data_IF_172143220210
#
_entry.id   IF_172143220210
#
_cell.length_a   1.000
_cell.length_b   1.000
_cell.length_c   1.000
_cell.angle_alpha   90.00
_cell.angle_beta   90.00
_cell.angle_gamma   90.00
#
_symmetry.space_group_name_H-M   'P 1'
#
loop_
_entity.id
_entity.type
_entity.pdbx_description
1 polymer ?
#
# COMPACT_ATOMS: atom_id res chain seq x y z
N UNK A 1 -71.46 55.22 -33.30
CA UNK A 1 -71.05 54.01 -32.08
C UNK A 1 -70.80 54.83 -30.45
N UNK A 2 -71.90 54.68 -29.73
CA UNK A 2 -72.12 55.09 -28.35
C UNK A 2 -71.29 55.42 -26.96
N UNK A 3 -71.12 56.41 -26.54
CA UNK A 3 -70.54 56.27 -25.01
C UNK A 3 -71.72 56.91 -24.24
N UNK A 4 -72.32 56.06 -23.19
CA UNK A 4 -73.07 56.48 -22.81
C UNK A 4 -72.18 56.89 -20.74
N UNK A 5 -72.82 57.74 -20.24
CA UNK A 5 -72.62 57.99 -18.86
C UNK A 5 -72.85 56.82 -17.73
N UNK A 6 -72.76 56.57 -16.66
CA UNK A 6 -73.20 56.89 -15.39
C UNK A 6 -72.63 55.98 -14.48
N UNK A 7 -72.15 56.25 -13.45
CA UNK A 7 -71.82 56.58 -11.94
C UNK A 7 -71.16 55.13 -11.33
N UNK A 8 -70.18 55.38 -10.46
CA UNK A 8 -69.56 54.26 -9.61
C UNK A 8 -70.65 53.81 -8.52
N UNK A 9 -70.39 53.14 -7.71
CA UNK A 9 -70.55 52.31 -6.40
C UNK A 9 -69.70 52.15 -5.82
N UNK A 10 -69.66 52.72 -4.43
CA UNK A 10 -68.55 52.93 -3.04
C UNK A 10 -68.63 51.05 -2.77
N UNK A 11 -67.44 51.08 -2.32
CA UNK A 11 -66.99 49.75 -1.78
C UNK A 11 -65.78 48.94 -1.77
N UNK A 12 -64.85 49.49 -0.68
CA UNK A 12 -63.66 48.57 -0.43
C UNK A 12 -64.67 47.17 0.06
N UNK A 13 -63.63 46.00 0.21
CA UNK A 13 -63.67 45.02 0.75
C UNK A 13 -62.76 45.07 1.42
N UNK A 14 -62.74 44.80 2.75
CA UNK A 14 -61.43 44.85 3.47
C UNK A 14 -59.97 43.72 3.65
N UNK A 15 -59.00 43.75 3.48
CA UNK A 15 -57.86 42.90 3.86
C UNK A 15 -58.34 41.42 4.03
N UNK A 16 -58.80 40.57 3.41
CA UNK A 16 -59.05 39.11 3.49
C UNK A 16 -58.47 38.69 4.50
N UNK A 17 -58.75 38.22 5.81
CA UNK A 17 -57.78 37.65 6.70
C UNK A 17 -57.42 36.88 6.14
N UNK A 18 -55.77 36.86 6.40
CA UNK A 18 -54.92 35.49 5.75
C UNK A 18 -54.81 34.67 7.19
N UNK A 19 -55.40 33.91 6.92
CA UNK A 19 -55.39 32.27 7.70
C UNK A 19 -54.38 32.14 8.49
N UNK A 20 -54.51 32.75 9.38
CA UNK A 20 -53.32 32.96 10.61
C UNK A 20 -53.47 31.59 10.99
N UNK A 21 -52.81 30.28 10.47
CA UNK A 21 -52.56 29.06 11.08
C UNK A 21 -52.36 29.47 12.42
N UNK A 22 -52.65 29.83 13.73
CA UNK A 22 -51.78 29.39 14.63
C UNK A 22 -50.44 28.96 14.80
N UNK A 23 -49.30 29.65 14.63
CA UNK A 23 -47.92 29.56 15.00
C UNK A 23 -47.77 27.80 15.91
N UNK A 24 -48.74 27.93 16.52
CA UNK A 24 -48.92 26.56 17.77
C UNK A 24 -49.11 25.79 16.87
N UNK A 25 -50.47 25.61 15.64
CA UNK A 25 -50.77 24.92 15.41
C UNK A 25 -49.66 23.92 14.00
N UNK A 26 -49.22 24.75 13.75
CA UNK A 26 -48.14 24.34 12.73
C UNK A 26 -46.94 24.12 13.40
N UNK A 27 -46.37 24.64 14.75
CA UNK A 27 -45.41 23.71 15.96
C UNK A 27 -45.97 21.82 16.23
N UNK A 28 -47.49 22.15 16.36
CA UNK A 28 -47.88 20.89 16.63
C UNK A 28 -48.25 19.59 15.76
N UNK A 29 -47.84 20.31 14.51
CA UNK A 29 -47.88 18.64 13.58
C UNK A 29 -46.32 18.67 12.67
N UNK A 30 -45.40 19.81 12.79
CA UNK A 30 -43.94 19.75 12.52
C UNK A 30 -43.31 18.87 13.54
N UNK A 31 -43.71 19.09 14.37
CA UNK A 31 -42.69 18.46 15.79
C UNK A 31 -42.67 16.84 15.98
N UNK A 32 -44.31 16.24 15.57
CA UNK A 32 -43.99 14.98 15.37
C UNK A 32 -43.49 14.27 13.95
N UNK A 33 -43.75 15.25 12.81
CA UNK A 33 -43.47 14.64 11.41
C UNK A 33 -41.61 15.00 11.76
N UNK A 34 -41.04 16.18 12.71
CA UNK A 34 -39.93 15.49 12.48
C UNK A 34 -39.03 15.02 13.29
N UNK A 35 -39.80 14.54 14.31
CA UNK A 35 -39.61 13.77 15.42
C UNK A 35 -39.50 12.21 14.76
N UNK A 36 -40.38 11.84 14.01
CA UNK A 36 -40.65 10.56 13.05
C UNK A 36 -39.60 10.73 12.03
N UNK A 37 -39.08 11.60 11.50
CA UNK A 37 -37.82 11.48 10.59
C UNK A 37 -36.66 11.41 11.09
N UNK A 38 -36.32 11.83 12.11
CA UNK A 38 -35.32 11.60 13.43
C UNK A 38 -35.07 10.11 13.50
N UNK A 39 -36.56 9.52 13.88
CA UNK A 39 -36.30 8.47 14.69
C UNK A 39 -36.47 7.20 13.42
N UNK A 40 -36.61 7.66 11.85
CA UNK A 40 -36.55 6.59 10.88
C UNK A 40 -34.79 6.70 10.63
N UNK A 41 -34.45 7.85 10.37
CA UNK A 41 -33.10 7.75 10.25
C UNK A 41 -31.95 7.32 11.13
N UNK A 42 -32.35 7.20 12.12
CA UNK A 42 -31.76 6.97 13.64
C UNK A 42 -31.55 5.26 13.04
N UNK A 43 -32.79 4.79 13.04
CA UNK A 43 -33.00 3.67 12.82
C UNK A 43 -32.22 2.90 11.46
N UNK A 44 -32.10 3.56 10.42
CA UNK A 44 -31.64 3.44 9.20
C UNK A 44 -29.93 3.60 9.22
N UNK A 45 -29.68 4.41 10.22
CA UNK A 45 -27.91 4.51 10.15
C UNK A 45 -27.69 3.40 11.80
N UNK A 46 -28.45 3.24 11.89
CA UNK A 46 -28.44 2.10 13.10
C UNK A 46 -28.10 0.75 12.25
N UNK A 47 -28.83 0.31 11.43
CA UNK A 47 -29.08 -0.50 10.84
C UNK A 47 -27.70 -0.84 9.85
N UNK A 48 -27.40 0.53 8.85
CA UNK A 48 -26.13 0.41 8.08
C UNK A 48 -24.80 0.06 9.43
N UNK A 49 -24.75 0.73 10.55
CA UNK A 49 -23.66 0.67 11.32
C UNK A 49 -23.76 -0.61 11.92
N UNK A 50 -24.68 -1.74 11.74
CA UNK A 50 -24.51 -2.94 12.74
C UNK A 50 -24.71 -3.99 11.00
N UNK A 51 -24.70 -3.44 9.96
CA UNK A 51 -24.78 -4.45 8.88
C UNK A 51 -23.44 -5.53 8.99
N UNK A 52 -24.24 -6.45 8.76
CA UNK A 52 -22.83 -7.27 8.02
C UNK A 52 -21.88 -6.71 6.87
N UNK A 53 -20.98 -6.71 6.81
CA UNK A 53 -20.09 -6.58 5.78
C UNK A 53 -20.06 -7.19 4.37
N UNK A 54 -20.22 -6.51 2.92
CA UNK A 54 -21.05 -7.62 2.10
C UNK A 54 -19.51 -8.19 1.95
N UNK A 55 -19.49 -9.12 1.05
CA UNK A 55 -18.10 -9.91 0.76
C UNK A 55 -17.36 -8.60 -0.59
N UNK A 56 -18.03 -7.98 -1.21
CA UNK A 56 -17.05 -7.00 -1.79
C UNK A 56 -16.29 -5.86 -0.93
N UNK A 57 -16.92 -5.22 0.09
CA UNK A 57 -16.82 -4.93 1.21
C UNK A 57 -15.24 -5.21 1.85
N UNK A 58 -15.51 -6.82 2.49
CA UNK A 58 -14.14 -7.40 2.31
C UNK A 58 -13.13 -7.67 1.72
N UNK A 59 -13.41 -8.03 0.73
CA UNK A 59 -12.28 -8.12 -0.24
C UNK A 59 -11.26 -6.84 -0.40
N UNK A 60 -12.59 -5.86 -0.50
CA UNK A 60 -11.76 -4.36 -0.25
C UNK A 60 -10.88 -4.19 0.57
N UNK A 61 -11.32 -4.33 1.48
CA UNK A 61 -10.77 -4.10 3.24
C UNK A 61 -9.47 -5.14 3.04
N UNK A 62 -9.61 -6.36 2.70
CA UNK A 62 -8.68 -7.59 3.03
C UNK A 62 -7.53 -7.21 1.55
N UNK A 63 -8.02 -6.41 0.59
CA UNK A 63 -6.77 -5.58 -0.44
C UNK A 63 -5.98 -4.22 -0.04
N UNK A 64 -6.82 -3.29 0.90
CA UNK A 64 -6.54 -2.28 1.32
C UNK A 64 -5.63 -2.47 2.63
N UNK A 65 -5.62 -3.51 3.18
CA UNK A 65 -4.58 -3.87 4.63
C UNK A 65 -2.91 -4.07 4.21
N UNK A 66 -2.94 -4.87 3.04
CA UNK A 66 -1.54 -5.26 2.84
C UNK A 66 -1.36 -3.62 2.15
N UNK A 67 -1.58 -3.57 1.38
CA UNK A 67 -1.30 -1.79 0.80
C UNK A 67 -0.67 -0.68 1.24
N UNK A 68 -1.38 -0.70 3.05
CA UNK A 68 -1.11 -0.08 3.66
C UNK A 68 0.26 0.14 4.24
N UNK A 69 1.03 -1.37 4.63
CA UNK A 69 2.02 -1.74 5.56
C UNK A 69 3.04 -1.32 5.48
N UNK A 70 3.75 -0.75 4.31
CA UNK A 70 4.54 0.02 3.89
C UNK A 70 5.20 1.56 4.46
N UNK A 71 3.88 1.88 5.18
CA UNK A 71 3.82 2.99 5.52
C UNK A 71 3.57 3.34 7.24
N UNK A 72 2.69 1.93 7.65
CA UNK A 72 2.58 1.49 9.09
C UNK A 72 3.19 0.83 9.86
N UNK A 73 4.04 0.00 9.08
CA UNK A 73 4.84 -1.30 9.56
C UNK A 73 6.48 -0.35 9.91
N UNK A 74 6.90 -0.71 11.04
CA UNK A 74 8.37 0.17 11.71
C UNK A 74 9.04 -0.94 10.34
N UNK A 75 10.11 -0.33 9.69
CA UNK A 75 11.26 -0.69 8.66
C UNK A 75 11.42 -1.89 8.92
N UNK A 76 12.16 -2.58 10.42
CA UNK A 76 12.77 -3.49 10.77
C UNK A 76 11.42 -4.59 10.91
N UNK A 77 10.75 -4.52 10.52
CA UNK A 77 9.51 -5.22 10.18
C UNK A 77 9.16 -5.88 8.89
N UNK A 78 8.98 -4.59 7.99
CA UNK A 78 9.40 -4.95 6.74
C UNK A 78 10.58 -5.68 6.06
N UNK A 79 12.05 -5.11 6.66
CA UNK A 79 13.07 -6.35 6.66
C UNK A 79 13.22 -6.83 8.02
N UNK A 80 13.05 -7.76 8.00
CA UNK A 80 13.59 -8.51 9.62
C UNK A 80 14.96 -8.61 9.45
N UNK A 81 15.49 -8.83 11.16
CA UNK A 81 16.92 -8.93 11.46
C UNK A 81 17.69 -10.12 10.66
N UNK A 82 17.23 -10.74 10.69
CA UNK A 82 17.82 -12.40 9.79
C UNK A 82 16.75 -12.87 8.45
N UNK A 83 17.67 -13.41 7.82
CA UNK A 83 16.91 -14.07 6.78
C UNK A 83 17.50 -15.35 6.70
N UNK A 84 16.08 -16.76 6.85
CA UNK A 84 16.92 -18.02 6.95
C UNK A 84 17.26 -18.26 5.10
N UNK A 85 17.81 -19.02 4.81
CA UNK A 85 18.32 -19.37 3.53
C UNK A 85 19.19 -20.85 3.24
N UNK A 86 19.13 -21.17 2.27
CA UNK A 86 19.82 -22.63 1.78
C UNK A 86 20.62 -22.42 0.92
N UNK A 87 22.16 -23.08 0.52
CA UNK A 87 23.03 -23.39 -0.56
C UNK A 87 22.71 -24.54 -0.78
N UNK A 88 22.72 -24.82 -1.96
CA UNK A 88 22.64 -26.51 -2.59
C UNK A 88 22.09 -27.31 -1.51
N UNK A 89 22.60 -28.82 -1.02
CA UNK A 89 22.26 -29.18 -0.04
C UNK A 89 22.82 -28.79 1.36
N UNK A 90 23.61 -27.72 1.87
CA UNK A 90 23.38 -27.65 3.04
C UNK A 90 22.94 -27.13 4.07
N UNK A 91 23.44 -26.85 5.44
CA UNK A 91 22.21 -26.93 6.61
C UNK A 91 21.82 -25.57 6.50
N UNK A 92 20.59 -25.10 6.83
CA UNK A 92 19.87 -23.47 6.92
C UNK A 92 20.78 -22.71 7.54
N UNK A 93 20.96 -21.65 6.97
CA UNK A 93 21.93 -20.88 6.98
C UNK A 93 21.25 -19.31 7.18
N UNK A 94 21.28 -18.34 8.05
CA UNK A 94 21.18 -16.76 7.98
C UNK A 94 22.05 -15.66 7.74
N UNK A 95 21.06 -14.79 6.67
CA UNK A 95 21.25 -13.68 5.97
C UNK A 95 21.14 -12.86 6.93
N UNK A 96 22.55 -11.69 7.65
CA UNK A 96 22.21 -11.06 9.00
C UNK A 96 22.11 -9.65 8.27
N UNK A 97 20.82 -8.85 8.50
CA UNK A 97 20.29 -7.34 8.16
C UNK A 97 21.82 -6.45 8.67
N UNK A 98 22.58 -5.88 7.66
CA UNK A 98 22.96 -4.92 8.05
C UNK A 98 22.44 -3.20 8.19
N UNK A 99 21.89 -3.20 7.60
CA UNK A 99 21.00 -1.82 7.94
C UNK A 99 19.51 -1.52 6.64
N UNK A 100 19.18 -0.58 6.57
CA UNK A 100 18.25 0.10 6.15
C UNK A 100 18.18 1.43 5.67
N UNK A 101 18.09 1.64 4.27
CA UNK A 101 18.22 2.50 4.24
C UNK A 101 16.95 3.80 3.56
N UNK A 102 17.59 5.08 4.46
CA UNK A 102 16.74 6.38 4.82
C UNK A 102 15.68 6.75 3.50
N UNK A 103 15.96 6.64 2.40
CA UNK A 103 15.35 7.22 0.64
C UNK A 103 14.49 5.97 0.56
N UNK A 104 13.45 6.37 0.06
CA UNK A 104 11.88 5.77 -0.28
C UNK A 104 11.50 6.35 -1.74
N UNK A 105 12.65 7.01 -2.59
CA UNK A 105 12.27 7.49 -3.78
C UNK A 105 12.36 6.45 -4.39
N UNK A 106 11.27 6.51 -5.53
CA UNK A 106 11.39 5.60 -6.71
C UNK A 106 12.71 5.10 -7.63
N UNK A 107 12.88 6.30 -8.08
CA UNK A 107 13.83 6.76 -9.07
C UNK A 107 15.46 6.60 -8.44
N UNK A 108 15.41 6.66 -6.77
CA UNK A 108 17.08 6.63 -6.45
C UNK A 108 17.04 4.93 -6.04
N UNK A 109 16.09 4.44 -6.23
CA UNK A 109 16.42 2.74 -5.58
C UNK A 109 16.47 2.07 -6.51
N UNK A 110 16.13 2.13 -7.90
CA UNK A 110 16.75 1.37 -9.10
C UNK A 110 17.36 1.82 -10.45
N UNK A 111 18.18 1.40 -11.32
CA UNK A 111 18.91 1.88 -12.16
C UNK A 111 17.92 3.08 -12.65
N UNK A 112 18.83 3.94 -13.94
CA UNK A 112 18.44 4.98 -14.66
C UNK A 112 17.70 4.60 -15.70
N UNK A 113 17.55 3.26 -16.70
CA UNK A 113 16.56 2.77 -17.53
C UNK A 113 15.66 2.31 -17.19
N UNK A 114 15.31 1.91 -15.41
CA UNK A 114 14.18 1.65 -15.31
C UNK A 114 13.42 2.54 -14.52
N UNK A 115 13.94 3.53 -13.90
CA UNK A 115 13.11 4.62 -13.13
C UNK A 115 12.17 5.18 -13.57
N UNK A 116 11.62 5.64 -15.11
CA UNK A 116 11.09 6.02 -15.75
C UNK A 116 9.99 4.87 -16.03
N UNK A 117 10.19 3.62 -15.92
CA UNK A 117 9.15 2.72 -16.38
C UNK A 117 8.37 2.11 -14.83
N UNK A 118 9.31 2.13 -13.43
CA UNK A 118 8.46 2.53 -12.45
C UNK A 118 7.41 3.72 -12.19
N UNK A 119 7.65 5.07 -12.40
CA UNK A 119 7.05 6.37 -12.62
C UNK A 119 6.20 6.55 -13.25
N UNK A 120 6.39 5.88 -14.11
CA UNK A 120 5.46 5.65 -15.24
C UNK A 120 3.97 4.95 -14.88
N UNK A 121 4.34 4.05 -14.11
CA UNK A 121 3.22 2.51 -13.42
C UNK A 121 3.12 3.74 -12.11
N UNK A 122 3.44 4.47 -11.70
CA UNK A 122 2.30 5.04 -10.43
C UNK A 122 3.41 4.33 -9.00
N UNK A 123 4.64 4.01 -9.46
CA UNK A 123 5.33 3.59 -7.86
C UNK A 123 5.12 5.04 -6.88
N UNK A 124 5.28 4.64 -5.56
CA UNK A 124 4.29 5.09 -4.69
C UNK A 124 5.38 5.26 -3.71
N UNK A 125 6.70 4.06 -3.99
CA UNK A 125 7.35 4.12 -2.75
C UNK A 125 8.55 3.08 -2.74
N UNK A 126 9.81 3.44 -2.78
CA UNK A 126 11.13 1.85 -2.33
C UNK A 126 11.73 1.87 -1.84
N UNK A 127 12.04 1.25 -0.64
CA UNK A 127 12.56 0.99 0.46
C UNK A 127 13.86 -0.25 0.18
N UNK A 128 14.98 -0.19 1.08
CA UNK A 128 16.05 -1.01 0.71
C UNK A 128 16.96 -0.99 1.82
N UNK A 129 16.83 -2.67 2.30
CA UNK A 129 17.89 -2.76 3.12
C UNK A 129 19.09 -3.60 2.59
N UNK A 130 19.77 -3.55 3.13
CA UNK A 130 21.72 -4.78 2.49
C UNK A 130 21.48 -5.78 3.97
N UNK A 131 21.50 -6.97 3.16
CA UNK A 131 22.38 -7.91 4.19
C UNK A 131 23.39 -9.23 3.69
N UNK A 132 24.02 -9.02 5.26
CA UNK A 132 24.90 -10.23 4.11
C UNK A 132 24.78 -11.56 4.90
N UNK A 133 25.18 -12.68 3.97
CA UNK A 133 25.38 -13.78 4.29
C UNK A 133 26.19 -14.49 5.57
N UNK A 134 25.68 -15.54 5.79
CA UNK A 134 26.32 -16.54 7.41
C UNK A 134 27.81 -15.98 7.12
N UNK A 135 28.48 -15.87 6.01
CA UNK A 135 30.24 -16.05 6.04
C UNK A 135 30.44 -14.59 5.26
N UNK A 136 29.87 -13.92 5.49
CA UNK A 136 29.86 -12.21 5.45
C UNK A 136 30.74 -12.02 4.16
N UNK A 137 30.98 -13.27 2.82
CA UNK A 137 31.52 -12.84 1.50
C UNK A 137 30.38 -12.62 0.77
N UNK A 138 29.31 -12.48 1.38
CA UNK A 138 28.19 -12.21 -0.01
C UNK A 138 27.05 -10.90 0.50
N UNK A 139 26.87 -9.61 -0.13
CA UNK A 139 25.83 -9.08 0.44
C UNK A 139 24.51 -8.85 -0.51
N UNK A 140 23.72 -8.97 -0.30
CA UNK A 140 22.30 -8.64 -1.03
C UNK A 140 21.57 -7.66 -0.25
N UNK A 141 21.34 -6.77 -1.37
CA UNK A 141 20.46 -5.56 -1.14
C UNK A 141 18.71 -6.18 -1.53
N UNK A 142 17.82 -6.08 -0.66
CA UNK A 142 16.42 -6.55 -1.00
C UNK A 142 16.02 -5.09 -0.98
N UNK A 143 15.09 -4.90 -1.80
CA UNK A 143 14.23 -3.72 -2.39
C UNK A 143 12.33 -3.94 -2.48
N UNK A 144 11.85 -3.51 -1.45
CA UNK A 144 10.31 -3.35 -1.86
C UNK A 144 10.10 -2.28 -2.67
N UNK A 145 9.31 -2.40 -3.42
CA UNK A 145 8.31 -1.45 -4.56
C UNK A 145 7.21 -1.37 -4.20
N UNK A 146 6.36 -0.19 -4.29
CA UNK A 146 5.38 0.25 -3.50
C UNK A 146 4.25 0.43 -5.27
N UNK A 147 3.34 -0.14 -5.33
CA UNK A 147 2.57 0.40 -6.43
C UNK A 147 0.80 0.60 -6.08
N UNK A 148 0.15 1.40 -7.01
CA UNK A 148 -0.66 1.35 -6.97
C UNK A 148 -1.99 0.25 -6.44
N UNK A 149 -1.74 -0.64 -7.36
CA UNK A 149 -2.38 -1.92 -7.04
C UNK A 149 -1.96 -2.96 -7.15
N UNK A 150 -2.57 -4.51 -7.27
CA UNK A 150 -2.08 -5.57 -7.91
C UNK A 150 -1.25 -5.67 -9.37
N UNK A 151 -2.54 -5.05 -10.23
CA UNK A 151 -2.33 -5.31 -11.73
C UNK A 151 -1.20 -4.56 -11.97
N UNK A 152 -0.66 -3.55 -11.22
CA UNK A 152 0.31 -2.64 -12.34
C UNK A 152 1.71 -3.11 -10.96
N UNK A 153 1.81 -3.57 -10.63
CA UNK A 153 2.72 -4.33 -9.51
C UNK A 153 3.14 -5.53 -10.32
N UNK A 154 2.11 -6.05 -11.18
CA UNK A 154 2.31 -7.61 -11.59
C UNK A 154 2.74 -7.16 -13.51
N UNK A 155 2.10 -5.94 -13.69
CA UNK A 155 2.94 -5.68 -15.09
C UNK A 155 4.47 -4.92 -14.66
N UNK A 156 4.79 -4.63 -13.98
CA UNK A 156 6.01 -3.90 -13.26
C UNK A 156 7.35 -5.24 -13.26
N UNK A 157 6.90 -6.34 -12.64
CA UNK A 157 7.82 -7.33 -12.20
C UNK A 157 8.59 -8.32 -13.30
N UNK A 158 7.87 -7.90 -14.57
CA UNK A 158 8.35 -7.96 -15.72
C UNK A 158 9.03 -7.68 -16.26
N UNK A 159 9.77 -6.47 -15.97
CA UNK A 159 10.71 -5.81 -16.42
C UNK A 159 11.79 -5.97 -15.28
N UNK A 160 11.80 -6.54 -14.22
CA UNK A 160 12.79 -6.85 -13.34
C UNK A 160 13.63 -7.88 -13.94
N UNK A 161 15.29 -8.39 -13.66
CA UNK A 161 16.18 -9.48 -14.03
C UNK A 161 15.74 -10.71 -13.27
N UNK A 162 16.11 -11.75 -13.68
CA UNK A 162 15.96 -13.10 -12.96
C UNK A 162 17.20 -14.03 -13.51
N UNK A 163 17.86 -13.99 -12.37
CA UNK A 163 18.62 -15.09 -11.94
C UNK A 163 20.23 -14.51 -12.94
N UNK A 164 20.31 -13.21 -13.32
CA UNK A 164 21.44 -13.17 -13.40
C UNK A 164 21.79 -11.60 -13.29
N UNK A 165 22.68 -10.85 -13.71
CA UNK A 165 23.27 -9.57 -13.06
C UNK A 165 22.17 -8.59 -14.33
N UNK A 166 21.50 -7.52 -13.83
CA UNK A 166 20.88 -6.79 -15.30
C UNK A 166 20.60 -5.42 -14.58
N UNK A 167 20.19 -4.24 -15.03
CA UNK A 167 19.46 -3.24 -14.43
C UNK A 167 18.40 -3.36 -13.57
N UNK A 168 17.71 -2.93 -12.87
CA UNK A 168 16.82 -3.25 -11.69
C UNK A 168 17.20 -2.40 -10.43
N UNK A 169 17.12 -3.33 -9.27
CA UNK A 169 17.41 -2.54 -7.96
C UNK A 169 18.92 -2.32 -7.74
N UNK A 170 19.01 -1.26 -7.45
CA UNK A 170 20.17 -0.64 -6.88
C UNK A 170 20.81 -1.02 -5.62
N UNK A 171 22.25 -1.68 -5.46
CA UNK A 171 22.40 -1.74 -4.17
C UNK A 171 22.73 -0.94 -3.61
N UNK A 172 22.57 -1.35 -1.92
CA UNK A 172 22.65 -0.15 -1.40
C UNK A 172 23.88 -0.04 0.15
N UNK A 173 25.14 0.20 -0.41
CA UNK A 173 26.10 0.41 0.53
C UNK A 173 25.75 1.12 1.32
N UNK A 174 26.23 0.24 2.73
CA UNK A 174 26.44 1.00 4.00
C UNK A 174 28.21 0.84 4.55
N UNK A 175 27.88 2.39 4.95
CA UNK A 175 28.95 3.07 5.53
C UNK A 175 29.50 2.38 6.53
N UNK A 176 30.87 2.73 7.05
CA UNK A 176 31.16 1.33 8.13
C UNK A 176 30.99 0.13 8.56
N UNK A 177 30.40 -0.68 6.92
CA UNK A 177 30.20 -2.22 7.47
C UNK A 177 31.12 -2.60 6.22
N UNK A 178 31.30 -4.13 6.53
CA UNK A 178 31.75 -5.15 5.41
C UNK A 178 31.14 -4.72 4.03
N UNK A 179 29.61 -4.40 4.39
CA UNK A 179 28.99 -4.27 2.55
C UNK A 179 29.00 -2.74 2.10
N UNK A 180 29.99 -1.99 3.16
CA UNK A 180 30.31 -0.47 2.47
C UNK A 180 30.86 -0.27 0.81
N UNK A 181 31.11 -1.34 0.25
CA UNK A 181 31.90 -1.35 -0.97
C UNK A 181 30.95 -2.20 -2.11
N UNK A 182 29.77 -2.58 -1.39
CA UNK A 182 29.14 -3.16 -2.75
C UNK A 182 27.61 -2.42 -3.02
N UNK A 183 28.29 -1.78 -4.60
CA UNK A 183 27.65 -1.18 -5.44
C UNK A 183 27.02 -1.68 -6.50
N UNK A 184 27.07 -0.84 -7.58
CA UNK A 184 25.74 -1.61 -8.52
C UNK A 184 27.16 -2.55 -9.40
N UNK A 185 28.15 -2.15 -9.55
CA UNK A 185 29.34 -2.99 -10.43
C UNK A 185 29.60 -4.32 -9.42
N UNK A 186 29.41 -4.63 -8.43
CA UNK A 186 29.11 -5.90 -8.03
C UNK A 186 28.76 -6.63 -7.88
N UNK A 187 27.35 -6.70 -8.69
CA UNK A 187 26.07 -7.29 -8.90
C UNK A 187 26.67 -8.39 -9.66
N UNK A 188 26.34 -9.43 -9.30
CA UNK A 188 26.38 -11.08 -9.66
C UNK A 188 25.31 -11.85 -10.39
N UNK A 189 24.15 -11.27 -9.30
CA UNK A 189 22.51 -11.93 -9.65
C UNK A 189 21.55 -11.42 -8.84
N UNK A 190 20.43 -10.67 -9.63
CA UNK A 190 19.25 -10.20 -9.42
C UNK A 190 18.13 -11.00 -9.82
N UNK A 191 16.73 -10.76 -8.93
CA UNK A 191 15.68 -11.40 -9.06
C UNK A 191 14.79 -10.43 -9.02
N UNK A 192 13.31 -10.55 -9.28
CA UNK A 192 12.15 -9.83 -7.99
C UNK A 192 10.89 -11.07 -8.55
N UNK A 193 10.23 -10.89 -6.86
CA UNK A 193 8.91 -11.65 -7.44
C UNK A 193 7.81 -10.69 -7.00
N UNK A 194 6.55 -10.75 -6.70
CA UNK A 194 5.53 -9.68 -6.79
C UNK A 194 4.03 -10.20 -6.04
N UNK A 195 4.11 -9.83 -5.33
CA UNK A 195 2.62 -10.13 -4.60
C UNK A 195 1.58 -9.03 -3.80
N UNK A 196 0.33 -8.77 -4.08
CA UNK A 196 -0.66 -7.54 -3.57
C UNK A 196 -0.11 -5.95 -4.78
N UNK A 197 0.28 -5.34 -3.75
CA UNK A 197 0.57 -4.29 -4.80
C UNK A 197 2.36 -3.33 -4.54
N UNK A 198 2.77 -5.20 -4.08
CA UNK A 198 4.57 -4.89 -3.86
C UNK A 198 5.48 -5.96 -4.71
N UNK A 199 6.28 -5.36 -5.25
CA UNK A 199 7.23 -5.97 -6.21
C UNK A 199 8.49 -5.55 -5.07
N UNK A 200 8.87 -6.95 -4.68
CA UNK A 200 10.09 -7.21 -3.60
C UNK A 200 11.08 -7.78 -4.74
N UNK A 201 12.31 -7.13 -4.75
CA UNK A 201 13.70 -7.27 -5.74
C UNK A 201 14.46 -7.48 -4.81
N UNK A 202 15.74 -8.29 -5.54
CA UNK A 202 17.34 -8.32 -5.18
C UNK A 202 18.15 -7.98 -5.84
N UNK A 203 19.27 -7.48 -5.52
CA UNK A 203 20.46 -7.32 -6.21
C UNK A 203 21.82 -7.97 -5.28
N UNK A 204 22.40 -9.17 -5.77
CA UNK A 204 23.27 -10.03 -4.65
C UNK A 204 24.63 -9.54 -5.32
N UNK A 205 25.72 -9.98 -4.58
CA UNK A 205 27.02 -10.05 -5.34
C UNK A 205 27.93 -10.01 -3.87
N UNK A 206 29.56 -9.78 -4.50
CA UNK A 206 30.07 -9.84 -3.35
C UNK A 206 30.12 -8.59 -2.46
N UNK A 207 30.39 -8.73 -1.06
CA UNK A 207 30.22 -7.72 -0.08
C UNK A 207 31.36 -6.47 -0.02
N UNK A 208 32.53 -7.25 -0.48
CA UNK A 208 34.06 -6.40 -0.91
C UNK A 208 33.26 -6.42 -2.11
N UNK A 209 32.86 -5.96 -3.24
CA UNK A 209 32.51 -4.67 -3.77
C UNK A 209 33.25 -5.42 -5.00
N UNK A 210 33.86 -6.43 -5.05
CA UNK A 210 34.56 -7.13 -6.45
C UNK A 210 33.23 -7.52 -7.60
N UNK A 211 33.63 -6.87 -9.20
CA UNK A 211 32.99 -6.87 -9.68
C UNK A 211 33.01 -8.21 -10.50
N UNK A 212 31.36 -8.72 -11.12
CA UNK A 212 31.81 -10.10 -11.71
C UNK A 212 33.03 -10.34 -12.82
N UNK A 213 33.46 -11.02 -12.45
CA UNK A 213 34.25 -12.19 -13.52
C UNK A 213 33.84 -12.95 -13.94
N UNK A 214 33.32 -13.20 -15.46
CA UNK A 214 33.32 -14.16 -16.33
C UNK A 214 32.49 -15.32 -15.56
N UNK A 215 31.07 -15.44 -15.83
CA UNK A 215 30.13 -16.25 -14.66
C UNK A 215 29.48 -15.63 -13.73
N UNK A 216 28.20 -16.07 -13.61
CA UNK A 216 27.34 -16.30 -12.50
C UNK A 216 27.46 -16.74 -11.33
N UNK A 217 27.94 -15.98 -9.85
CA UNK A 217 28.07 -16.52 -8.28
C UNK A 217 27.08 -17.13 -8.87
N UNK A 218 26.85 -18.94 -8.18
CA UNK A 218 26.01 -19.58 -8.27
C UNK A 218 24.92 -19.33 -6.68
N UNK A 219 25.71 -19.19 -6.34
CA UNK A 219 25.43 -18.77 -4.56
C UNK A 219 24.71 -17.42 -4.07
N UNK A 220 24.84 -16.71 -5.43
CA UNK A 220 23.76 -15.45 -4.97
C UNK A 220 22.82 -15.15 -5.93
N UNK A 221 22.91 -16.10 -7.08
CA UNK A 221 21.60 -16.59 -7.93
C UNK A 221 20.63 -17.60 -7.00
N UNK A 222 20.86 -18.46 -6.46
CA UNK A 222 20.40 -19.17 -5.29
C UNK A 222 19.72 -18.64 -3.87
N UNK A 223 20.88 -17.66 -3.34
CA UNK A 223 20.56 -16.72 -2.15
C UNK A 223 19.57 -15.52 -2.30
N UNK A 224 19.29 -15.21 -3.06
CA UNK A 224 18.71 -13.34 -3.44
C UNK A 224 17.25 -13.74 -4.01
N UNK A 225 16.50 -15.08 -4.52
CA UNK A 225 15.01 -15.31 -4.26
C UNK A 225 15.04 -15.41 -2.80
N UNK A 226 15.82 -16.32 -1.96
CA UNK A 226 15.18 -16.90 -0.95
C UNK A 226 14.86 -15.59 -0.13
N UNK A 227 16.21 -14.82 0.37
CA UNK A 227 15.22 -13.43 0.71
C UNK A 227 14.37 -12.71 -0.16
N UNK A 228 14.12 -12.69 -1.15
CA UNK A 228 12.99 -11.61 -2.12
C UNK A 228 11.61 -12.80 -0.87
N UNK A 229 11.87 -13.96 -0.93
CA UNK A 229 10.51 -14.48 -0.21
C UNK A 229 10.23 -14.44 0.99
N UNK A 230 11.55 -14.32 2.04
CA UNK A 230 11.42 -14.07 3.12
C UNK A 230 10.89 -12.47 3.44
N UNK A 231 11.32 -11.23 2.60
CA UNK A 231 10.59 -9.89 3.26
C UNK A 231 9.04 -10.31 2.43
N UNK A 232 8.81 -10.82 1.38
CA UNK A 232 7.62 -10.72 0.67
C UNK A 232 6.24 -11.54 1.08
N UNK A 233 6.89 -12.73 1.73
CA UNK A 233 5.67 -13.48 2.01
C UNK A 233 4.82 -12.86 4.01
N UNK A 234 5.68 -12.25 4.66
CA UNK A 234 5.45 -11.59 6.29
C UNK A 234 4.68 -10.23 5.39
N UNK A 235 5.05 -9.77 4.29
CA UNK A 235 4.35 -8.46 3.74
C UNK A 235 3.14 -8.50 3.04
N UNK A 236 3.11 -9.59 2.51
CA UNK A 236 1.77 -10.04 1.93
C UNK A 236 0.95 -11.13 2.75
N UNK A 237 1.46 -11.60 3.75
CA UNK A 237 0.67 -12.31 4.76
C UNK A 237 -0.84 -11.76 5.15
N UNK A 238 -2.03 -12.52 4.95
CA UNK A 238 -3.45 -12.12 5.08
C UNK A 238 -3.50 -11.51 6.79
N UNK A 239 -3.69 -10.14 7.38
CA UNK A 239 -4.11 -9.76 8.72
C UNK A 239 -5.01 -11.35 9.10
N UNK A 240 -3.70 -11.43 10.59
CA UNK A 240 -4.36 -12.14 11.52
C UNK A 240 -5.36 -11.85 11.92
N UNK A 241 -6.61 -11.93 12.16
CA UNK A 241 -7.91 -11.43 12.38
C UNK A 241 -8.13 -12.46 13.93
N UNK A 242 -7.50 -12.00 15.50
CA UNK A 242 -7.83 -12.69 16.46
C UNK A 242 -9.28 -12.19 16.98
N UNK A 243 -10.28 -13.17 16.41
CA UNK A 243 -11.83 -12.90 17.29
C UNK A 243 -11.85 -12.51 18.74
N UNK A 244 -12.06 -12.16 19.45
CA UNK A 244 -12.24 -12.05 21.22
C UNK A 244 -11.08 -11.05 21.24
N UNK A 245 -10.52 -10.32 21.16
CA UNK A 245 -10.26 -9.05 21.51
C UNK A 245 -10.68 -7.79 21.74
N UNK A 246 -10.93 -7.07 22.36
CA UNK A 246 -11.40 -5.58 22.57
C UNK A 246 -12.00 -5.36 21.42
N UNK A 247 -10.63 -4.96 20.57
CA UNK A 247 -11.00 -4.58 18.91
C UNK A 247 -11.98 -5.07 17.72
N UNK A 248 -11.75 -6.59 18.07
CA UNK A 248 -12.52 -7.24 17.25
C UNK A 248 -13.64 -8.18 17.80
N UNK A 249 -14.95 -8.38 17.65
CA UNK A 249 -15.72 -9.21 17.95
C UNK A 249 -16.77 -9.66 16.94
N UNK A 250 -16.11 -11.24 16.83
CA UNK A 250 -16.88 -12.27 15.77
C UNK A 250 -17.54 -12.85 16.49
#
# INVERSE_FOLDING_TARGET
>A
MSRAEISAPDGEPEPGAGRRVSRRTAALVAAPACATVLVVAGVRLTAELTRAPTPAERAQAAAAEPAGRYRTWPAGRIFPAGLPYRLGQASAETARRVGIGPDTRCETAVDDAFARTLTARGCRAALRATYLDQAQGLAVTVGVVVFPDERTAREAVAFFPSGRPGPGLRALPLAGSVAARFGDAARQASTAAQRGPYVVAATAGYADGRPAMRGSLADAAELAPQLVQGVLRPLTAPAAVSCGTREWRC
#
